data_IF_471439606042
#
_entry.id   IF_471439606042
#
_cell.length_a   1.000
_cell.length_b   1.000
_cell.length_c   1.000
_cell.angle_alpha   90.00
_cell.angle_beta   90.00
_cell.angle_gamma   90.00
#
_symmetry.space_group_name_H-M   'P 1'
#
loop_
_entity.id
_entity.type
_entity.pdbx_description
1 polymer ?
#
# COMPACT_ATOMS: atom_id res chain seq x y z
N UNK A 1 26.99 -100.69 -41.39
CA UNK A 1 26.69 -99.96 -42.78
C UNK A 1 26.47 -98.67 -42.27
N UNK A 2 26.74 -97.85 -42.83
CA UNK A 2 26.75 -96.05 -42.94
C UNK A 2 25.45 -95.88 -42.19
N UNK A 3 26.44 -94.25 -41.80
CA UNK A 3 26.39 -93.15 -42.45
C UNK A 3 25.90 -92.22 -41.79
N UNK A 4 27.42 -91.44 -41.28
CA UNK A 4 26.82 -89.34 -41.13
C UNK A 4 25.80 -88.81 -40.68
N UNK A 5 26.84 -88.00 -39.87
CA UNK A 5 25.33 -86.43 -39.35
C UNK A 5 24.81 -85.73 -40.50
N UNK A 6 23.55 -85.31 -39.93
CA UNK A 6 23.90 -84.06 -39.58
C UNK A 6 23.76 -82.82 -38.81
N UNK A 7 24.47 -82.05 -39.01
CA UNK A 7 24.06 -81.21 -37.54
C UNK A 7 23.13 -79.68 -37.87
N UNK A 8 21.95 -79.97 -37.42
CA UNK A 8 21.34 -78.74 -37.58
C UNK A 8 21.43 -77.70 -36.71
N UNK A 9 21.34 -76.25 -36.96
CA UNK A 9 22.06 -75.08 -36.28
C UNK A 9 20.13 -74.55 -36.43
N UNK A 10 20.09 -74.47 -35.43
CA UNK A 10 18.78 -73.99 -34.73
C UNK A 10 18.99 -72.56 -34.19
N UNK A 11 18.78 -71.37 -34.62
CA UNK A 11 19.17 -69.63 -34.01
C UNK A 11 17.40 -69.69 -33.41
N UNK A 12 17.92 -69.88 -32.35
CA UNK A 12 16.83 -69.20 -30.97
C UNK A 12 16.86 -67.72 -30.91
N UNK A 13 16.18 -66.88 -31.80
CA UNK A 13 16.09 -65.72 -31.66
C UNK A 13 15.14 -65.19 -30.40
N UNK A 14 16.09 -65.23 -29.10
CA UNK A 14 15.18 -64.26 -27.99
C UNK A 14 15.00 -63.09 -28.03
N UNK A 15 13.74 -63.00 -28.98
CA UNK A 15 13.54 -61.33 -28.75
C UNK A 15 13.28 -60.78 -27.49
N UNK A 16 14.30 -59.77 -27.25
CA UNK A 16 13.95 -58.39 -26.14
C UNK A 16 12.93 -57.65 -26.53
N UNK A 17 12.32 -58.21 -25.74
CA UNK A 17 10.62 -57.60 -25.77
C UNK A 17 11.38 -55.84 -25.06
N UNK A 18 11.71 -55.31 -25.51
CA UNK A 18 11.78 -53.68 -24.96
C UNK A 18 10.47 -53.38 -25.01
N UNK A 19 9.87 -53.57 -23.64
CA UNK A 19 9.20 -52.48 -22.99
C UNK A 19 9.58 -51.32 -23.14
N UNK A 20 8.99 -50.10 -23.29
CA UNK A 20 8.85 -48.66 -23.25
C UNK A 20 9.40 -48.91 -21.44
N UNK A 21 9.90 -48.40 -21.06
CA UNK A 21 10.57 -47.74 -20.23
C UNK A 21 9.26 -46.79 -19.79
N UNK A 22 8.21 -46.87 -19.32
CA UNK A 22 7.77 -45.86 -18.79
C UNK A 22 8.20 -45.03 -17.96
N UNK A 23 8.97 -43.87 -18.37
CA UNK A 23 9.28 -42.60 -17.23
C UNK A 23 8.46 -42.72 -16.08
N UNK A 24 8.15 -43.15 -14.97
CA UNK A 24 7.28 -42.66 -14.14
C UNK A 24 7.59 -41.11 -14.26
N UNK A 25 6.39 -40.38 -14.79
CA UNK A 25 6.46 -38.96 -14.74
C UNK A 25 6.11 -38.76 -13.04
N UNK A 26 7.42 -38.56 -12.86
CA UNK A 26 7.14 -38.11 -11.38
C UNK A 26 5.61 -37.00 -11.39
N UNK A 27 4.12 -36.89 -10.52
CA UNK A 27 3.54 -36.21 -11.20
C UNK A 27 3.26 -34.92 -11.13
N UNK A 28 3.54 -34.07 -12.06
CA UNK A 28 3.42 -32.97 -12.40
C UNK A 28 2.76 -32.37 -11.48
N UNK A 29 3.51 -31.63 -10.26
CA UNK A 29 2.48 -30.81 -9.14
C UNK A 29 1.24 -29.93 -9.74
N UNK A 30 -0.27 -29.89 -8.68
CA UNK A 30 -0.99 -29.59 -10.00
C UNK A 30 -0.79 -27.89 -10.29
N UNK A 31 -0.89 -27.58 -11.18
CA UNK A 31 -0.98 -26.40 -11.81
C UNK A 31 -0.66 -25.39 -10.76
N UNK A 32 -0.19 -24.48 -10.52
CA UNK A 32 0.28 -23.12 -9.86
C UNK A 32 -1.13 -22.29 -10.20
N UNK A 33 -1.82 -21.54 -9.45
CA UNK A 33 -2.71 -20.59 -9.74
C UNK A 33 -2.19 -19.46 -9.72
N UNK A 34 -2.69 -18.29 -10.55
CA UNK A 34 -2.01 -17.02 -11.12
C UNK A 34 -2.85 -15.74 -10.40
N UNK A 35 -2.12 -15.08 -9.76
CA UNK A 35 -2.97 -13.77 -9.08
C UNK A 35 -2.87 -12.69 -10.50
N UNK A 36 -3.41 -12.36 -10.93
CA UNK A 36 -3.54 -11.35 -12.10
C UNK A 36 -3.71 -9.86 -11.95
N UNK A 37 -4.26 -9.84 -10.65
CA UNK A 37 -4.35 -8.53 -10.07
C UNK A 37 -4.08 -8.59 -8.76
N UNK A 38 -4.00 -7.48 -7.65
CA UNK A 38 -3.94 -6.96 -6.58
C UNK A 38 -3.94 -6.03 -6.45
N UNK A 39 -4.79 -4.80 -5.41
CA UNK A 39 -5.37 -3.59 -5.13
C UNK A 39 -5.55 -3.54 -3.70
N UNK A 40 -5.14 -2.63 -2.95
CA UNK A 40 -5.57 -1.82 -1.80
C UNK A 40 -5.47 -0.87 -1.84
N UNK A 41 -6.67 0.07 -0.51
CA UNK A 41 -6.31 1.37 -0.52
C UNK A 41 -5.52 1.68 0.95
N UNK A 42 -4.90 3.08 0.36
CA UNK A 42 -4.05 3.27 1.23
C UNK A 42 -5.28 4.43 2.55
N UNK A 43 -4.57 4.10 3.97
CA UNK A 43 -5.56 5.23 4.77
C UNK A 43 -5.08 6.23 5.48
N UNK A 44 -6.07 7.65 5.31
CA UNK A 44 -5.36 8.69 6.36
C UNK A 44 -6.18 8.31 7.75
N UNK A 45 -5.48 8.10 8.68
CA UNK A 45 -6.12 8.30 9.78
C UNK A 45 -5.59 8.89 11.18
N UNK A 46 -6.88 9.92 11.55
CA UNK A 46 -6.91 10.64 13.04
C UNK A 46 -5.93 9.79 14.10
N UNK A 47 -6.09 10.30 15.00
CA UNK A 47 -5.30 9.78 16.19
C UNK A 47 -6.11 8.80 17.03
N UNK A 48 -7.96 8.41 16.44
CA UNK A 48 -9.03 7.68 17.66
C UNK A 48 -9.35 7.22 16.47
N UNK A 49 -9.55 7.32 15.15
CA UNK A 49 -10.05 6.71 14.06
C UNK A 49 -10.10 5.19 14.00
N UNK A 50 -11.16 5.00 13.50
CA UNK A 50 -11.45 3.51 12.83
C UNK A 50 -11.89 3.80 11.70
N UNK A 51 -10.95 2.98 10.32
CA UNK A 51 -11.75 2.63 8.94
C UNK A 51 -11.28 1.85 8.55
N UNK A 52 -12.14 1.26 7.77
CA UNK A 52 -12.32 -0.06 6.78
C UNK A 52 -10.99 -0.10 6.11
N UNK A 53 -10.22 -0.80 5.79
CA UNK A 53 -9.33 -1.33 4.61
C UNK A 53 -9.94 -2.51 3.67
N UNK A 54 -10.04 -1.90 2.22
CA UNK A 54 -9.91 -3.22 1.48
C UNK A 54 -9.06 -3.40 0.63
N UNK A 55 -8.76 -4.73 0.75
CA UNK A 55 -7.99 -5.65 -0.40
C UNK A 55 -8.71 -6.45 -1.67
N UNK A 56 -8.26 -6.41 -2.68
CA UNK A 56 -9.24 -7.21 -3.33
C UNK A 56 -8.14 -7.82 -4.70
N UNK A 57 -7.90 -8.95 -4.65
CA UNK A 57 -7.21 -9.94 -5.25
C UNK A 57 -8.27 -10.63 -6.78
N UNK A 58 -7.55 -10.97 -7.98
CA UNK A 58 -7.78 -11.67 -9.03
C UNK A 58 -7.10 -12.53 -9.12
N UNK A 59 -7.67 -13.48 -9.05
CA UNK A 59 -6.79 -15.20 -9.54
C UNK A 59 -7.86 -15.76 -10.60
N UNK A 60 -6.96 -16.84 -11.21
CA UNK A 60 -6.61 -17.89 -11.64
C UNK A 60 -6.21 -18.85 -11.96
N UNK A 61 -7.27 -19.81 -12.02
CA UNK A 61 -6.72 -21.36 -12.63
C UNK A 61 -8.12 -22.36 -13.32
N UNK A 62 -7.28 -23.51 -13.69
CA UNK A 62 -7.81 -24.19 -15.02
C UNK A 62 -9.30 -24.78 -13.95
N UNK A 63 -8.67 -25.27 -12.99
CA UNK A 63 -9.60 -26.07 -11.96
C UNK A 63 -10.59 -25.01 -11.15
N UNK A 64 -10.82 -23.93 -11.44
CA UNK A 64 -10.82 -22.79 -10.20
C UNK A 64 -10.19 -22.89 -8.95
N UNK A 65 -10.78 -21.91 -8.40
CA UNK A 65 -10.32 -21.57 -7.21
C UNK A 65 -11.01 -22.07 -6.00
N UNK A 66 -10.08 -22.46 -5.27
CA UNK A 66 -10.75 -22.92 -3.25
C UNK A 66 -10.68 -22.34 -2.26
N UNK A 67 -9.82 -20.92 -2.21
CA UNK A 67 -9.74 -19.97 -1.52
C UNK A 67 -8.34 -19.42 -1.39
N UNK A 68 -8.47 -18.27 -0.68
CA UNK A 68 -7.38 -16.55 -0.72
C UNK A 68 -6.94 -16.44 0.70
N UNK A 69 -6.14 -16.70 1.13
CA UNK A 69 -5.79 -15.82 2.62
C UNK A 69 -4.60 -14.80 2.10
N UNK A 70 -5.01 -13.74 2.88
CA UNK A 70 -4.21 -12.41 3.32
C UNK A 70 -3.35 -12.11 4.49
N UNK A 71 -2.58 -11.36 4.71
CA UNK A 71 -1.74 -11.17 5.65
C UNK A 71 -0.89 -10.01 5.48
N UNK A 72 -1.66 -8.62 5.85
CA UNK A 72 -0.72 -7.59 5.88
C UNK A 72 0.58 -7.38 6.71
N UNK A 73 1.53 -6.81 6.21
CA UNK A 73 2.76 -6.59 7.06
C UNK A 73 3.49 -5.55 6.89
N UNK A 74 4.29 -4.57 8.16
CA UNK A 74 4.68 -3.48 7.92
C UNK A 74 6.03 -3.69 7.22
N UNK A 75 6.41 -2.37 5.95
CA UNK A 75 7.76 -2.63 5.26
C UNK A 75 9.07 -2.31 6.14
N UNK A 76 8.87 -1.85 6.93
CA UNK A 76 9.66 -1.32 7.75
C UNK A 76 10.31 -1.89 8.49
N UNK A 77 10.04 -3.39 9.05
CA UNK A 77 10.19 -4.71 9.90
C UNK A 77 10.48 -5.78 9.05
N UNK A 78 11.45 -5.69 7.96
CA UNK A 78 11.50 -6.74 7.23
C UNK A 78 11.60 -8.54 7.84
N UNK A 79 11.83 -8.11 9.07
CA UNK A 79 11.88 -9.82 9.70
C UNK A 79 10.66 -10.11 10.33
N UNK A 80 9.50 -9.52 10.11
CA UNK A 80 8.00 -9.81 9.98
C UNK A 80 7.48 -10.05 8.29
N UNK A 81 8.38 -10.13 7.55
CA UNK A 81 8.06 -10.77 6.28
C UNK A 81 7.70 -12.41 6.30
N UNK A 82 6.07 -12.58 5.86
CA UNK A 82 5.28 -13.61 6.12
C UNK A 82 6.13 -14.72 5.29
N UNK A 83 5.80 -16.30 5.89
CA UNK A 83 6.01 -17.26 4.68
C UNK A 83 4.76 -17.43 4.25
N UNK A 84 5.04 -18.90 3.26
CA UNK A 84 3.64 -19.60 3.02
C UNK A 84 2.53 -19.90 3.99
N UNK A 85 3.51 -20.67 4.74
CA UNK A 85 3.02 -21.55 5.97
C UNK A 85 2.27 -19.75 7.19
N UNK A 86 2.91 -19.39 7.59
CA UNK A 86 2.50 -18.28 8.24
C UNK A 86 1.22 -17.60 7.52
N UNK A 87 0.66 -17.60 6.37
CA UNK A 87 -0.65 -17.02 5.37
C UNK A 87 -1.57 -18.14 6.02
N UNK A 88 -0.60 -19.33 5.12
CA UNK A 88 -2.29 -20.49 5.06
C UNK A 88 -2.38 -20.59 6.14
N UNK A 89 -1.56 -20.68 7.77
CA UNK A 89 -2.39 -21.26 8.40
C UNK A 89 -2.92 -19.95 9.64
N UNK A 90 -2.46 -18.37 9.54
CA UNK A 90 -3.11 -17.36 10.48
C UNK A 90 -3.66 -16.58 9.47
N UNK A 91 -3.35 -16.57 7.71
CA UNK A 91 -3.64 -15.68 7.16
C UNK A 91 -4.70 -15.46 7.28
N UNK A 92 -5.64 -14.30 6.90
CA UNK A 92 -7.15 -14.28 7.05
C UNK A 92 -7.81 -14.41 5.52
N UNK A 93 -8.77 -15.24 5.73
CA UNK A 93 -9.81 -15.93 4.49
C UNK A 93 -10.71 -14.86 3.23
N UNK A 94 -10.50 -14.49 2.46
CA UNK A 94 -11.24 -13.25 1.47
C UNK A 94 -12.72 -14.13 1.42
N UNK A 95 -13.33 -13.76 0.82
CA UNK A 95 -14.25 -13.56 0.48
C UNK A 95 -14.28 -13.63 -1.38
N UNK A 96 -14.50 -14.81 -1.84
CA UNK A 96 -14.28 -15.39 -2.99
C UNK A 96 -15.44 -15.38 -4.30
N UNK A 97 -15.56 -14.35 -5.11
CA UNK A 97 -16.63 -14.87 -5.95
C UNK A 97 -16.07 -14.99 -7.07
N UNK A 98 -16.93 -16.09 -8.16
CA UNK A 98 -16.08 -16.77 -9.38
C UNK A 98 -16.83 -15.59 -10.17
N UNK A 99 -15.77 -15.01 -11.11
CA UNK A 99 -16.28 -14.49 -12.31
C UNK A 99 -16.10 -15.17 -13.60
N UNK A 100 -15.81 -16.62 -13.69
CA UNK A 100 -16.14 -17.46 -14.81
C UNK A 100 -15.33 -18.83 -14.18
N UNK A 101 -15.60 -19.85 -14.74
CA UNK A 101 -14.98 -21.60 -14.14
C UNK A 101 -13.70 -21.00 -13.53
N UNK A 102 -13.00 -20.41 -14.34
CA UNK A 102 -11.48 -20.32 -14.08
C UNK A 102 -10.69 -18.92 -13.54
N UNK A 103 -12.07 -18.12 -12.98
CA UNK A 103 -11.41 -17.21 -12.50
C UNK A 103 -12.22 -16.57 -11.47
N UNK A 104 -11.62 -15.88 -10.10
CA UNK A 104 -12.48 -15.29 -9.14
C UNK A 104 -11.99 -13.92 -9.04
N UNK A 105 -12.85 -13.35 -8.15
CA UNK A 105 -11.92 -12.31 -7.20
C UNK A 105 -12.45 -12.25 -5.85
N UNK A 106 -11.31 -11.85 -5.34
CA UNK A 106 -11.64 -12.34 -3.84
C UNK A 106 -11.14 -11.00 -3.30
N UNK A 107 -12.31 -10.87 -2.18
CA UNK A 107 -12.13 -9.50 -1.08
C UNK A 107 -11.58 -9.62 -0.35
N UNK A 108 -10.82 -8.76 0.56
CA UNK A 108 -10.31 -9.02 1.75
C UNK A 108 -10.96 -7.78 2.84
N UNK A 109 -11.65 -7.40 3.89
CA UNK A 109 -12.07 -6.35 4.54
C UNK A 109 -11.65 -6.53 5.96
N UNK A 110 -10.79 -5.31 6.23
CA UNK A 110 -10.50 -5.14 7.68
C UNK A 110 -10.65 -3.78 8.26
N UNK A 111 -11.78 -3.60 9.18
CA UNK A 111 -12.12 -2.48 9.96
C UNK A 111 -10.36 -1.91 10.86
N UNK A 112 -9.50 -0.89 10.90
CA UNK A 112 -8.41 -0.70 11.56
C UNK A 112 -8.93 0.56 12.64
N UNK A 113 -8.90 0.69 13.69
CA UNK A 113 -8.34 1.51 14.86
C UNK A 113 -7.01 2.15 15.35
N UNK A 114 -6.94 3.37 14.61
CA UNK A 114 -5.27 4.03 14.78
C UNK A 114 -4.94 3.77 16.01
N UNK A 115 -5.20 4.06 17.20
CA UNK A 115 -4.69 3.93 18.38
C UNK A 115 -4.91 2.53 19.26
N UNK A 116 -5.99 1.32 18.85
CA UNK A 116 -6.05 0.14 19.35
C UNK A 116 -4.56 -0.70 18.24
N UNK A 117 -5.28 -0.97 17.37
CA UNK A 117 -4.56 -1.79 16.21
C UNK A 117 -3.12 -1.47 15.96
N UNK A 118 -2.88 0.08 15.92
CA UNK A 118 -1.60 -0.05 15.49
C UNK A 118 -0.98 0.92 16.48
N UNK A 119 -1.46 1.44 17.51
CA UNK A 119 -1.06 1.35 19.04
C UNK A 119 0.20 2.69 19.03
N UNK A 120 1.00 2.42 18.18
CA UNK A 120 2.44 3.58 18.01
C UNK A 120 2.21 4.48 16.36
N UNK A 121 2.79 5.31 16.21
CA UNK A 121 3.36 6.32 15.02
C UNK A 121 3.98 5.16 14.10
N UNK A 122 4.74 4.03 14.86
CA UNK A 122 5.78 3.55 13.77
C UNK A 122 5.00 2.11 12.54
N UNK A 123 3.55 2.23 13.10
CA UNK A 123 2.56 1.91 11.92
C UNK A 123 2.26 2.34 11.00
N UNK A 124 2.70 3.62 11.07
CA UNK A 124 2.26 4.55 9.97
C UNK A 124 3.50 4.27 8.95
N UNK A 125 3.20 4.00 7.71
CA UNK A 125 4.45 4.03 6.46
C UNK A 125 4.04 3.31 5.76
N UNK A 126 4.39 2.19 4.65
CA UNK A 126 4.28 1.37 3.81
C UNK A 126 4.00 -0.14 4.54
N UNK A 127 3.24 -0.81 3.60
CA UNK A 127 2.57 -2.20 4.06
C UNK A 127 2.95 -2.79 2.97
N UNK A 128 2.39 -3.71 3.00
CA UNK A 128 2.68 -4.74 2.34
C UNK A 128 1.05 -6.10 2.73
N UNK A 129 1.14 -6.43 1.36
CA UNK A 129 -0.11 -7.74 1.28
C UNK A 129 0.61 -9.02 1.01
N UNK A 130 0.99 -9.94 1.86
CA UNK A 130 1.16 -11.03 1.44
C UNK A 130 0.01 -11.88 1.14
N UNK A 131 0.12 -13.22 0.11
CA UNK A 131 -1.29 -13.63 -0.69
C UNK A 131 -1.40 -15.06 -0.81
N UNK A 132 -1.87 -16.04 -0.13
CA UNK A 132 -1.95 -16.97 -0.23
C UNK A 132 -2.81 -17.69 -1.16
N UNK A 133 -3.01 -18.68 -2.69
CA UNK A 133 -4.16 -18.96 -3.62
C UNK A 133 -4.11 -20.11 -3.51
N UNK A 134 -5.21 -21.00 -3.13
CA UNK A 134 -5.50 -22.70 -3.30
C UNK A 134 -5.85 -22.83 -4.45
N UNK A 135 -5.75 -23.42 -5.52
CA UNK A 135 -6.83 -23.90 -6.53
C UNK A 135 -7.52 -25.04 -6.16
N UNK A 136 -8.14 -25.83 -6.85
CA UNK A 136 -9.65 -26.95 -6.53
C UNK A 136 -8.87 -27.69 -6.53
N UNK A 137 -7.97 -28.14 -7.51
CA UNK A 137 -6.88 -29.11 -7.99
C UNK A 137 -5.70 -29.54 -6.92
N UNK A 138 -5.70 -28.25 -5.71
CA UNK A 138 -4.38 -28.24 -4.49
C UNK A 138 -3.26 -27.68 -5.32
N UNK A 139 -2.99 -27.18 -6.30
CA UNK A 139 -2.16 -26.22 -6.62
C UNK A 139 -2.30 -24.98 -5.72
N UNK A 140 -1.07 -24.64 -5.56
CA UNK A 140 -0.78 -23.29 -4.48
C UNK A 140 -0.16 -21.97 -5.50
N UNK A 141 -0.11 -21.01 -4.91
CA UNK A 141 0.92 -19.70 -5.24
C UNK A 141 0.78 -19.20 -4.14
N UNK A 142 1.81 -18.92 -3.88
CA UNK A 142 2.48 -17.65 -3.06
C UNK A 142 2.83 -16.28 -3.43
N UNK A 143 2.59 -14.81 -3.07
CA UNK A 143 2.96 -14.55 -2.94
C UNK A 143 3.38 -13.16 -1.78
N UNK A 144 4.67 -12.82 -1.38
CA UNK A 144 4.92 -12.37 0.05
C UNK A 144 4.73 -10.91 -0.45
N UNK A 145 4.60 -9.97 -1.35
CA UNK A 145 4.43 -8.74 -1.68
C UNK A 145 3.27 -8.64 -3.04
N UNK A 146 2.20 -9.07 -2.61
CA UNK A 146 0.90 -9.31 -4.11
C UNK A 146 0.95 -7.62 -4.26
N UNK A 147 0.73 -6.75 -3.31
CA UNK A 147 0.53 -5.75 -3.30
C UNK A 147 1.04 -4.81 -2.16
N UNK A 148 1.09 -3.09 -2.17
CA UNK A 148 0.99 -2.40 -0.75
C UNK A 148 -0.16 -1.06 -1.11
N UNK A 149 0.57 -0.36 0.20
CA UNK A 149 -0.23 0.31 1.01
C UNK A 149 0.15 1.01 1.94
N UNK A 150 -0.37 2.53 2.21
CA UNK A 150 0.04 3.30 2.94
C UNK A 150 -1.08 3.11 4.89
N UNK A 151 -0.63 3.58 5.44
CA UNK A 151 -1.70 4.03 6.63
C UNK A 151 -0.69 5.28 7.15
N UNK A 152 -1.19 6.36 6.63
CA UNK A 152 -0.27 8.01 7.41
C UNK A 152 -1.38 8.69 8.34
N UNK A 153 -0.02 9.26 9.24
CA UNK A 153 -1.18 9.80 10.24
C UNK A 153 -1.61 11.32 9.50
N UNK A 154 -2.98 11.17 10.23
CA UNK A 154 -3.69 13.01 9.81
C UNK A 154 -2.92 14.03 10.02
N UNK A 155 -2.83 14.81 9.31
CA UNK A 155 -2.12 16.45 9.80
C UNK A 155 -2.96 17.38 9.74
N UNK A 156 -2.99 18.52 10.30
CA UNK A 156 -3.70 19.82 10.36
C UNK A 156 -2.82 20.65 10.24
N UNK A 157 -3.04 21.44 9.61
CA UNK A 157 -2.09 22.87 9.17
C UNK A 157 -3.00 24.46 9.77
N UNK A 158 -2.33 25.46 10.09
CA UNK A 158 -3.29 26.26 10.36
C UNK A 158 -2.44 27.97 9.70
N UNK A 159 -3.13 28.77 9.31
CA UNK A 159 -2.48 30.00 8.94
C UNK A 159 -3.33 31.31 9.01
N UNK A 160 -2.27 32.43 9.19
CA UNK A 160 -2.65 33.76 10.48
C UNK A 160 -2.20 34.55 9.75
N UNK A 161 -2.38 35.81 8.81
CA UNK A 161 -2.13 37.03 8.57
C UNK A 161 -2.04 37.74 9.67
N UNK A 162 -0.75 38.67 9.57
CA UNK A 162 -0.79 39.72 10.74
C UNK A 162 -1.78 40.64 10.97
N UNK A 163 -2.30 40.84 9.80
CA UNK A 163 -3.07 42.20 8.99
C UNK A 163 -3.90 41.71 8.50
N UNK A 164 -5.51 41.64 8.16
CA UNK A 164 -6.54 41.68 7.26
C UNK A 164 -6.42 42.72 6.22
N UNK A 165 -5.86 43.75 6.20
CA UNK A 165 -5.84 44.99 5.58
C UNK A 165 -4.44 45.80 5.56
N UNK A 166 -3.36 45.66 4.48
CA UNK A 166 -2.46 46.36 4.59
C UNK A 166 -2.06 47.34 2.83
N UNK A 167 -0.88 48.48 2.84
CA UNK A 167 -1.07 49.27 1.78
C UNK A 167 -0.01 48.17 0.81
N UNK A 168 -0.46 48.57 -0.79
CA UNK A 168 0.36 47.73 -1.94
C UNK A 168 2.02 48.01 -1.04
N UNK A 169 2.71 46.82 -1.36
CA UNK A 169 3.73 46.61 -0.99
C UNK A 169 4.62 46.60 0.42
N UNK A 170 3.52 46.76 1.32
CA UNK A 170 4.08 46.20 2.82
C UNK A 170 4.15 44.80 3.11
N UNK A 171 5.02 44.53 3.56
CA UNK A 171 5.35 42.80 4.45
C UNK A 171 3.97 42.64 5.25
N UNK A 172 3.80 41.31 5.21
CA UNK A 172 2.93 41.18 6.33
C UNK A 172 3.78 39.80 6.96
N UNK A 173 3.45 39.06 8.24
CA UNK A 173 3.64 37.85 8.17
C UNK A 173 2.41 36.78 8.55
N UNK A 174 2.62 35.87 8.34
CA UNK A 174 1.99 34.99 8.45
C UNK A 174 2.21 33.71 9.05
N UNK A 175 1.66 33.72 10.18
CA UNK A 175 1.77 32.52 11.05
C UNK A 175 0.95 31.32 11.11
N UNK A 176 1.49 29.47 11.75
CA UNK A 176 0.80 28.86 11.64
C UNK A 176 1.33 27.99 12.22
N UNK A 177 0.30 26.79 12.38
CA UNK A 177 0.88 25.10 13.82
C UNK A 177 0.65 24.31 12.80
N UNK A 178 1.45 23.81 12.68
CA UNK A 178 1.31 22.23 12.00
C UNK A 178 1.09 21.09 13.04
N UNK A 179 0.37 20.51 12.77
CA UNK A 179 0.27 19.34 13.91
C UNK A 179 -0.07 17.91 12.86
N UNK A 180 0.31 16.97 13.68
CA UNK A 180 -0.10 15.59 13.43
C UNK A 180 -0.42 14.68 14.31
N UNK A 181 -1.73 13.49 14.03
CA UNK A 181 -2.60 12.82 14.59
C UNK A 181 -1.53 11.53 15.38
N UNK A 182 -1.53 11.75 16.60
CA UNK A 182 -0.49 10.57 17.60
C UNK A 182 -1.13 9.46 18.03
N UNK A 183 -1.12 8.36 17.57
CA UNK A 183 -1.58 7.56 17.53
C UNK A 183 -1.37 6.97 18.73
N UNK A 184 0.19 6.69 19.50
CA UNK A 184 0.36 6.10 20.86
C UNK A 184 -0.58 7.22 21.97
N UNK A 185 -0.83 8.31 21.75
CA UNK A 185 -1.64 8.93 22.87
C UNK A 185 -2.62 9.03 22.75
N UNK A 186 -3.11 8.67 21.00
CA UNK A 186 -4.58 8.90 20.76
C UNK A 186 -5.16 10.10 20.73
N UNK A 187 -3.98 11.76 20.70
CA UNK A 187 -4.25 12.75 20.37
C UNK A 187 -3.85 13.51 19.25
N UNK A 188 -4.07 14.77 18.94
CA UNK A 188 -3.37 15.35 17.80
C UNK A 188 -2.31 16.26 18.44
N UNK A 189 -0.83 15.91 18.11
CA UNK A 189 -0.11 16.52 18.57
C UNK A 189 0.83 17.61 17.76
N UNK A 190 1.30 18.52 18.50
CA UNK A 190 2.71 19.21 17.25
C UNK A 190 3.94 18.52 16.50
N UNK A 191 3.49 18.98 14.97
CA UNK A 191 4.37 18.57 14.64
C UNK A 191 5.52 19.42 13.45
N UNK A 192 6.78 19.51 14.65
CA UNK A 192 7.64 20.00 14.07
C UNK A 192 9.02 19.75 13.05
N UNK A 193 9.46 20.68 12.72
CA UNK A 193 10.86 20.08 12.29
C UNK A 193 10.43 20.02 10.48
N UNK A 194 9.73 20.17 9.76
CA UNK A 194 9.03 20.00 8.81
C UNK A 194 8.89 21.09 7.87
N UNK A 195 9.31 20.77 6.71
CA UNK A 195 9.83 22.02 5.60
C UNK A 195 7.76 22.26 5.12
N UNK A 196 7.97 23.59 5.00
CA UNK A 196 5.91 23.85 4.66
C UNK A 196 6.53 25.22 3.63
N UNK A 197 5.27 25.23 2.90
CA UNK A 197 5.40 26.22 1.93
C UNK A 197 4.03 27.15 2.05
N UNK A 198 4.33 28.36 2.43
CA UNK A 198 3.48 29.42 2.06
C UNK A 198 3.03 29.74 0.97
N UNK A 199 1.64 29.81 0.31
CA UNK A 199 1.59 30.07 -1.05
C UNK A 199 0.11 31.14 -1.39
N UNK A 200 0.78 31.48 -1.93
CA UNK A 200 -0.81 32.91 -2.06
C UNK A 200 -1.03 32.51 -3.47
N UNK A 201 -2.79 32.98 -3.09
CA UNK A 201 -3.79 32.86 -4.46
C UNK A 201 -4.26 34.80 -4.36
N UNK A 202 -4.11 34.76 -5.76
CA UNK A 202 -4.66 36.49 -6.18
C UNK A 202 -6.25 36.09 -5.89
N UNK A 203 -6.88 37.71 -5.52
CA UNK A 203 -8.11 37.68 -5.15
C UNK A 203 -8.82 37.48 -6.91
N UNK A 204 -9.88 36.79 -7.04
CA UNK A 204 -10.28 36.90 -8.31
C UNK A 204 -9.94 35.44 -8.99
N UNK A 205 -8.48 34.68 -8.74
CA UNK A 205 -7.96 33.94 -9.79
C UNK A 205 -8.93 32.32 -8.44
N UNK A 206 -8.58 31.55 -8.67
CA UNK A 206 -8.50 29.55 -8.24
C UNK A 206 -6.86 29.23 -8.13
N UNK A 207 -5.96 29.88 -8.98
CA UNK A 207 -4.71 29.11 -8.49
C UNK A 207 -3.77 30.01 -7.23
N UNK A 208 -3.74 28.27 -6.74
CA UNK A 208 -2.40 29.28 -5.60
C UNK A 208 -0.62 28.99 -6.26
N UNK A 209 0.32 29.86 -5.74
CA UNK A 209 1.43 29.62 -6.47
C UNK A 209 2.12 29.83 -4.92
N UNK A 210 3.24 28.83 -5.34
CA UNK A 210 4.47 29.21 -4.43
C UNK A 210 5.33 30.30 -4.06
N UNK A 211 5.34 30.59 -2.49
CA UNK A 211 5.95 32.40 -1.90
C UNK A 211 6.59 32.21 -1.62
N UNK A 212 7.35 30.95 -0.60
CA UNK A 212 8.04 30.71 0.00
C UNK A 212 8.35 29.30 1.04
N UNK A 213 9.26 28.67 1.12
CA UNK A 213 9.44 27.69 1.87
C UNK A 213 9.69 27.87 2.86
N UNK A 214 9.50 27.33 4.42
CA UNK A 214 9.83 27.44 5.70
C UNK A 214 9.79 26.48 6.32
N UNK A 215 10.47 26.23 7.40
CA UNK A 215 10.65 25.30 8.23
C UNK A 215 10.01 25.40 9.47
N UNK A 216 9.10 24.60 10.04
CA UNK A 216 8.37 24.53 11.31
C UNK A 216 9.31 24.32 12.18
N UNK A 217 9.47 24.87 13.66
CA UNK A 217 9.93 24.89 14.95
C UNK A 217 10.01 23.32 15.27
N UNK A 218 10.70 22.68 16.37
CA UNK A 218 10.62 21.66 17.41
C UNK A 218 8.93 21.84 17.81
N UNK A 219 8.16 22.75 18.02
CA UNK A 219 6.53 22.65 18.28
C UNK A 219 5.58 22.46 17.13
N UNK A 220 6.26 22.37 15.79
CA UNK A 220 5.37 22.94 15.14
C UNK A 220 4.81 24.07 14.33
N UNK A 221 5.48 25.50 14.77
CA UNK A 221 4.78 26.27 14.89
C UNK A 221 5.57 26.81 13.81
N UNK A 222 5.06 27.65 11.85
CA UNK A 222 5.09 28.44 10.89
C UNK A 222 5.18 29.76 11.24
N UNK A 223 5.92 30.30 10.22
CA UNK A 223 6.42 31.75 10.15
C UNK A 223 7.09 32.26 9.16
N UNK A 224 6.46 32.75 8.30
CA UNK A 224 7.40 33.64 7.20
C UNK A 224 6.75 35.22 6.93
N UNK A 225 7.45 35.53 6.15
CA UNK A 225 7.01 37.37 5.92
C UNK A 225 7.13 37.12 4.21
N UNK A 226 6.24 37.93 3.99
CA UNK A 226 5.99 38.15 2.19
C UNK A 226 5.68 39.55 2.14
N UNK A 227 5.84 40.15 1.26
CA UNK A 227 5.30 41.83 0.57
C UNK A 227 3.61 41.16 -0.67
N UNK A 228 2.67 41.96 -0.15
CA UNK A 228 1.78 42.27 -0.61
C UNK A 228 1.65 43.18 -1.72
N UNK A 229 1.56 42.14 -2.90
CA UNK A 229 1.24 43.33 -4.16
C UNK A 229 0.15 43.42 -4.82
N UNK A 230 -0.71 42.52 -4.61
CA UNK A 230 -2.38 42.11 -4.95
C UNK A 230 -3.01 42.10 -3.58
N UNK A 231 -4.31 41.97 -3.21
CA UNK A 231 -5.42 41.46 -2.40
C UNK A 231 -5.40 40.12 -2.65
N UNK A 232 -5.30 39.10 -1.74
CA UNK A 232 -6.02 37.79 -2.21
C UNK A 232 -5.65 36.93 -0.74
N UNK A 233 -5.58 35.79 -0.52
CA UNK A 233 -5.45 34.74 0.12
C UNK A 233 -3.93 34.04 0.58
N UNK A 234 -3.46 33.96 1.38
CA UNK A 234 -2.83 32.96 1.78
C UNK A 234 -2.85 32.26 3.03
N UNK A 235 -1.64 30.74 2.40
CA UNK A 235 -2.13 29.54 3.11
C UNK A 235 -0.72 29.16 3.26
N UNK A 236 -0.32 27.96 4.42
CA UNK A 236 0.31 27.21 4.32
C UNK A 236 -0.05 25.77 3.56
N UNK A 237 1.24 25.14 3.16
CA UNK A 237 0.89 23.75 2.71
C UNK A 237 1.86 23.17 3.02
N UNK A 238 1.89 21.90 3.73
CA UNK A 238 2.57 20.50 4.09
C UNK A 238 2.63 19.35 2.49
N UNK A 239 3.60 18.98 2.28
CA UNK A 239 3.64 18.28 1.32
C UNK A 239 3.20 17.03 1.69
N UNK A 240 2.89 16.59 3.10
CA UNK A 240 3.37 15.36 3.49
C UNK A 240 4.69 15.09 3.48
N UNK A 241 4.88 12.88 4.06
CA UNK A 241 5.69 12.55 4.16
C UNK A 241 5.64 10.33 3.86
N UNK A 242 6.31 10.13 4.12
CA UNK A 242 5.53 8.51 4.09
C UNK A 242 5.19 7.99 5.19
N UNK A 243 5.08 9.38 6.78
CA UNK A 243 4.26 8.60 7.35
C UNK A 243 2.78 9.60 8.22
N UNK A 244 3.15 10.57 7.47
CA UNK A 244 2.30 11.87 7.79
C UNK A 244 1.47 12.03 6.94
N UNK A 245 0.22 12.30 5.95
CA UNK A 245 -0.78 12.71 5.12
C UNK A 245 -0.33 14.41 4.91
N UNK A 246 -0.12 14.78 3.29
CA UNK A 246 0.10 16.15 3.13
C UNK A 246 -1.41 16.90 3.35
N UNK A 247 -1.06 18.13 3.69
CA UNK A 247 -2.53 19.44 4.74
C UNK A 247 -2.30 20.44 3.79
N UNK A 248 -3.14 21.30 3.24
CA UNK A 248 -3.29 22.47 3.12
C UNK A 248 -3.94 23.29 4.30
N UNK A 249 -3.21 24.28 4.60
CA UNK A 249 -4.33 25.43 5.32
C UNK A 249 -5.64 26.10 4.84
N UNK A 250 -6.61 26.48 5.76
CA UNK A 250 -7.26 27.41 4.70
C UNK A 250 -6.85 28.71 4.64
N UNK A 251 -7.36 29.37 3.73
CA UNK A 251 -6.43 30.96 3.39
C UNK A 251 -7.19 31.43 4.16
N UNK A 252 -5.67 32.59 4.65
CA UNK A 252 -5.80 33.88 5.56
C UNK A 252 -5.73 35.18 4.31
N UNK A 253 -7.06 35.79 3.92
CA UNK A 253 -7.42 37.12 3.25
C UNK A 253 -6.77 37.81 4.03
N UNK A 254 -6.28 38.92 2.73
CA UNK A 254 -5.55 40.06 3.01
C UNK A 254 -6.00 40.84 1.90
N UNK A 255 -6.90 42.12 2.27
CA UNK A 255 -6.98 43.11 1.40
C UNK A 255 -5.92 44.24 1.06
N UNK A 256 -5.71 45.43 0.14
CA UNK A 256 -5.54 46.49 -0.21
C UNK A 256 -5.71 47.57 0.40
N UNK A 257 -5.20 48.39 1.49
CA UNK A 257 -5.95 49.74 1.68
C UNK A 257 -5.63 50.55 0.53
N UNK A 258 -7.14 51.59 0.37
CA UNK A 258 -7.80 52.33 -0.16
C UNK A 258 -6.89 53.48 0.01
#
# INVERSE_FOLDING_TARGET
MRSVAPVLIGALALGVLAAPAASAATAAGNPAPKITKAVVSSLVLGPKTTKTWTASVTVTDESGIKGVKLMPWPAMVPDFAPKASDVADEGAAATCKATSATTSVCTYKESINSHADLGDNLGAGRWYVAVQVTAKDGGTTFAPKATSFTFKRQASLTAKASAKSVKKNSTITVTGQLKAADWKSGKVVNYGKQSVTLQFRKSGTTAWKAVKTVKADAKGAVKATAKVSAAGSWRYAFAGNGSVAAVNSAGATVSLKK
#
